data_IF_757250030529
#
_entry.id   IF_757250030529
#
_cell.length_a   1.000
_cell.length_b   1.000
_cell.length_c   1.000
_cell.angle_alpha   90.00
_cell.angle_beta   90.00
_cell.angle_gamma   90.00
#
_symmetry.space_group_name_H-M   'P 1'
#
loop_
_entity.id
_entity.type
_entity.pdbx_description
1 polymer ?
#
# COMPACT_ATOMS: atom_id res chain seq x y z
N UNK A 1 16.72 7.23 26.06
CA UNK A 1 16.39 6.71 24.98
C UNK A 1 15.84 5.56 24.73
N UNK A 2 14.83 5.49 24.66
CA UNK A 2 13.86 4.34 25.04
C UNK A 2 14.09 3.31 23.79
N UNK A 3 14.50 2.21 24.29
CA UNK A 3 14.46 1.26 23.36
C UNK A 3 13.40 0.24 23.47
N UNK A 4 12.80 0.90 22.35
CA UNK A 4 11.25 -0.21 21.81
C UNK A 4 11.64 -0.46 21.13
N UNK A 5 11.60 -1.91 21.14
CA UNK A 5 11.82 -2.94 19.93
C UNK A 5 11.26 -2.69 18.98
N UNK A 6 12.21 -2.02 17.82
CA UNK A 6 11.40 -1.95 16.52
C UNK A 6 10.71 -3.05 16.05
N UNK A 7 9.40 -3.54 16.43
CA UNK A 7 8.27 -4.35 15.72
C UNK A 7 8.58 -4.05 14.24
N UNK A 8 9.14 -4.77 13.50
CA UNK A 8 9.53 -4.69 11.71
C UNK A 8 8.08 -5.42 11.25
N UNK A 9 7.55 -5.76 12.21
CA UNK A 9 5.96 -6.06 11.29
C UNK A 9 5.13 -4.93 10.88
N UNK A 10 4.82 -5.73 9.75
CA UNK A 10 3.77 -4.41 8.99
C UNK A 10 2.16 -3.97 9.59
N UNK A 11 1.48 -3.40 10.16
CA UNK A 11 0.71 -3.01 10.69
C UNK A 11 -0.49 -3.13 9.82
N UNK A 12 -2.01 -3.40 10.34
CA UNK A 12 -3.06 -3.95 9.79
C UNK A 12 -3.23 -2.84 8.83
N UNK A 13 -3.27 -1.85 9.66
CA UNK A 13 -3.79 -0.49 8.50
C UNK A 13 -2.65 -0.34 7.71
N UNK A 14 -2.18 -0.91 6.40
CA UNK A 14 -0.98 -0.80 5.82
C UNK A 14 -1.35 0.50 5.29
N UNK A 15 -2.02 1.41 4.57
CA UNK A 15 -2.33 2.37 4.07
C UNK A 15 -2.11 3.90 5.11
N UNK A 16 -1.74 3.49 6.13
CA UNK A 16 -0.88 4.79 6.96
C UNK A 16 0.45 4.71 6.65
N UNK A 17 1.31 3.73 6.58
CA UNK A 17 3.05 3.87 6.32
C UNK A 17 2.93 3.43 4.74
N UNK A 18 2.22 2.70 3.87
CA UNK A 18 2.19 2.62 2.86
C UNK A 18 1.50 3.35 1.80
N UNK A 19 2.00 3.43 0.52
CA UNK A 19 0.95 3.68 -0.70
C UNK A 19 -0.03 2.64 -0.60
N UNK A 20 -1.07 3.58 -1.08
CA UNK A 20 -2.01 2.45 -1.03
C UNK A 20 -2.40 2.41 -2.70
N UNK A 21 -1.98 3.75 -3.70
CA UNK A 21 -1.86 3.69 -5.11
C UNK A 21 -0.68 3.03 -5.71
N UNK A 22 0.38 2.58 -4.62
CA UNK A 22 1.28 2.28 -5.21
C UNK A 22 2.71 1.84 -4.84
N UNK A 23 4.04 1.62 -4.96
CA UNK A 23 5.17 1.38 -4.55
C UNK A 23 5.54 1.86 -3.07
N UNK A 24 6.27 1.47 -1.74
CA UNK A 24 6.65 1.84 -0.83
C UNK A 24 5.60 2.54 0.32
N UNK A 25 7.00 3.34 1.11
CA UNK A 25 6.38 3.70 2.48
C UNK A 25 5.61 5.65 1.56
N UNK A 26 4.50 6.07 2.25
CA UNK A 26 3.85 7.14 2.06
C UNK A 26 4.95 8.43 2.38
N UNK A 27 6.16 8.32 3.10
CA UNK A 27 6.77 9.11 3.17
C UNK A 27 8.06 9.44 1.99
N UNK A 28 8.46 8.22 1.30
CA UNK A 28 9.52 7.55 0.64
C UNK A 28 8.94 8.16 -0.92
N UNK A 29 9.28 9.31 -1.87
CA UNK A 29 9.04 9.60 -3.20
C UNK A 29 9.83 10.57 -3.61
N UNK A 30 9.73 10.25 -4.86
CA UNK A 30 10.40 11.20 -6.12
C UNK A 30 9.71 12.84 -5.82
N UNK A 31 10.76 13.68 -5.39
CA UNK A 31 10.43 15.48 -5.52
C UNK A 31 10.82 16.24 -6.93
N UNK A 32 10.62 17.35 -6.68
CA UNK A 32 11.79 18.18 -7.66
C UNK A 32 12.09 19.14 -6.73
N UNK A 33 13.21 19.60 -7.13
CA UNK A 33 13.79 20.73 -6.27
C UNK A 33 14.90 21.28 -6.95
N UNK A 34 14.75 22.77 -7.21
CA UNK A 34 15.62 23.39 -8.44
C UNK A 34 16.11 22.49 -9.47
N UNK A 35 14.90 22.33 -10.60
CA UNK A 35 15.01 21.78 -11.67
C UNK A 35 15.73 20.28 -11.67
N UNK A 36 16.01 19.63 -10.59
CA UNK A 36 16.85 18.41 -9.66
C UNK A 36 15.43 17.18 -9.63
N UNK A 37 16.28 16.05 -9.57
CA UNK A 37 15.12 14.91 -8.90
C UNK A 37 15.88 14.52 -7.79
N UNK A 38 15.07 14.78 -6.46
CA UNK A 38 15.78 14.24 -5.09
C UNK A 38 14.38 13.20 -4.63
N UNK A 39 15.29 12.20 -4.21
CA UNK A 39 14.34 11.42 -3.58
C UNK A 39 14.61 11.48 -1.96
N UNK A 40 12.83 12.02 -1.59
CA UNK A 40 12.65 12.09 -0.30
C UNK A 40 12.24 10.67 0.92
N UNK A 41 13.03 10.62 1.98
CA UNK A 41 12.89 9.68 2.75
C UNK A 41 14.00 9.77 3.68
N UNK A 42 13.96 8.52 4.51
CA UNK A 42 14.84 8.57 5.87
C UNK A 42 15.55 6.98 5.50
N UNK A 43 15.32 6.05 5.08
CA UNK A 43 15.40 4.71 4.74
C UNK A 43 17.08 4.03 3.51
N UNK A 44 17.18 5.12 2.58
CA UNK A 44 17.53 4.94 1.71
C UNK A 44 19.04 5.63 1.84
N UNK A 45 19.92 5.16 1.16
CA UNK A 45 21.48 6.01 0.85
C UNK A 45 21.14 6.97 -0.07
N UNK A 46 20.28 6.69 -0.91
CA UNK A 46 19.97 8.05 -1.84
C UNK A 46 18.63 9.22 -1.27
N UNK A 47 18.39 8.71 0.13
CA UNK A 47 17.47 10.08 0.47
C UNK A 47 17.82 11.49 0.77
N UNK A 48 17.77 12.25 0.07
CA UNK A 48 17.63 13.52 0.18
C UNK A 48 18.96 13.95 -0.17
N UNK A 49 19.33 13.26 -1.12
CA UNK A 49 20.44 13.41 -2.56
C UNK A 49 19.93 13.95 -3.51
N UNK A 50 19.65 15.22 -4.07
CA UNK A 50 19.48 15.95 -5.33
C UNK A 50 20.30 14.82 -6.54
N UNK A 51 20.05 14.27 -7.50
CA UNK A 51 20.53 13.89 -8.52
C UNK A 51 19.91 14.69 -9.79
N UNK A 52 21.06 15.63 -10.48
CA UNK A 52 20.98 16.52 -11.30
C UNK A 52 20.94 16.15 -12.64
N UNK A 53 21.52 14.79 -12.90
CA UNK A 53 21.75 14.14 -14.20
C UNK A 53 20.64 13.04 -14.60
N UNK A 54 19.51 12.73 -13.69
CA UNK A 54 18.50 11.97 -14.00
C UNK A 54 17.68 12.34 -14.76
N UNK A 55 17.22 13.91 -14.73
CA UNK A 55 16.19 14.25 -15.72
C UNK A 55 16.77 14.03 -17.24
N UNK A 56 18.19 14.74 -17.31
CA UNK A 56 18.39 14.61 -18.48
C UNK A 56 19.07 13.35 -19.43
N UNK A 57 19.06 12.24 -18.30
CA UNK A 57 19.12 10.81 -18.21
C UNK A 57 17.78 10.44 -19.34
N UNK A 58 17.10 11.12 -18.62
CA UNK A 58 15.49 10.20 -18.75
C UNK A 58 15.24 10.90 -20.12
N UNK A 59 15.34 11.98 -20.19
CA UNK A 59 15.28 12.93 -22.05
C UNK A 59 16.04 11.91 -22.93
N UNK A 60 17.18 11.90 -22.48
CA UNK A 60 18.01 11.42 -23.72
C UNK A 60 17.62 10.21 -24.08
N UNK A 61 17.61 9.07 -22.62
CA UNK A 61 17.09 7.67 -23.25
C UNK A 61 15.35 7.48 -23.62
N UNK A 62 14.19 8.42 -22.99
CA UNK A 62 13.18 8.01 -23.48
C UNK A 62 13.10 9.30 -24.79
N UNK A 63 13.77 9.69 -24.92
CA UNK A 63 13.56 11.11 -26.16
C UNK A 63 12.24 12.08 -25.86
N UNK A 64 12.16 12.16 -24.61
CA UNK A 64 10.90 12.97 -24.43
C UNK A 64 11.45 14.35 -23.94
N UNK A 65 10.76 15.48 -24.13
CA UNK A 65 11.11 16.72 -23.46
C UNK A 65 10.25 16.82 -21.86
N UNK A 66 11.00 17.33 -20.94
CA UNK A 66 10.89 16.96 -19.13
C UNK A 66 9.93 18.96 -19.04
N UNK A 67 8.87 19.02 -18.59
CA UNK A 67 8.87 20.26 -17.91
C UNK A 67 8.81 19.94 -16.70
N UNK A 68 8.81 21.14 -15.56
CA UNK A 68 8.06 20.52 -14.02
C UNK A 68 6.72 20.52 -13.95
N UNK A 69 6.02 21.53 -14.83
CA UNK A 69 4.25 20.88 -14.74
C UNK A 69 3.79 19.70 -14.87
N UNK A 70 4.76 18.79 -15.93
CA UNK A 70 4.52 17.36 -16.19
C UNK A 70 4.01 16.26 -14.87
N UNK A 71 4.59 16.90 -14.01
CA UNK A 71 4.73 15.84 -12.63
C UNK A 71 3.15 16.17 -11.92
N UNK A 72 2.26 15.02 -12.61
CA UNK A 72 1.41 14.96 -11.29
C UNK A 72 2.38 14.25 -9.84
N UNK A 73 1.68 14.84 -9.12
CA UNK A 73 2.43 14.22 -7.73
C UNK A 73 0.55 13.12 -7.44
N UNK A 74 1.22 11.94 -7.47
CA UNK A 74 0.04 11.13 -7.10
C UNK A 74 -0.36 10.67 -5.59
N UNK A 75 -0.76 12.49 -5.19
CA UNK A 75 -1.27 12.52 -4.08
C UNK A 75 -3.20 12.36 -3.98
N UNK A 76 -3.65 11.86 -5.13
CA UNK A 76 -5.02 11.54 -4.81
C UNK A 76 -5.42 10.97 -3.55
N UNK A 77 -6.74 11.38 -3.19
CA UNK A 77 -7.14 10.22 -1.51
C UNK A 77 -7.94 9.26 -2.56
N UNK A 78 -7.74 8.02 -1.54
CA UNK A 78 -8.50 7.53 -2.11
C UNK A 78 -10.01 7.59 -2.02
N UNK A 79 -10.66 7.11 -3.14
CA UNK A 79 -12.37 7.33 -3.22
C UNK A 79 -13.00 6.35 -3.05
N UNK A 80 -13.42 5.88 -1.82
CA UNK A 80 -14.23 4.51 -1.37
C UNK A 80 -15.47 3.89 -2.18
N UNK A 81 -15.94 5.31 -3.07
CA UNK A 81 -17.12 5.16 -3.86
C UNK A 81 -16.85 4.31 -4.78
N UNK A 82 -15.91 3.78 -5.56
CA UNK A 82 -15.90 2.93 -6.19
C UNK A 82 -15.53 1.58 -6.06
N UNK A 83 -15.59 1.33 -4.75
CA UNK A 83 -15.58 -0.27 -4.27
C UNK A 83 -16.78 -0.47 -3.36
N UNK A 84 -16.93 -1.84 -4.31
CA UNK A 84 -17.94 -2.56 -4.72
C UNK A 84 -18.43 -2.90 -3.75
N UNK A 85 -19.87 -2.71 -2.39
CA UNK A 85 -19.77 -3.19 -0.64
C UNK A 85 -19.24 -4.74 -1.14
N UNK A 86 -18.81 -5.54 0.35
CA UNK A 86 -18.64 -7.04 0.06
C UNK A 86 -20.28 -7.73 0.25
N UNK A 87 -19.79 -9.08 -0.81
CA UNK A 87 -20.80 -10.17 0.20
C UNK A 87 -21.19 -10.98 0.89
N UNK A 88 -21.38 -10.28 1.54
CA UNK A 88 -21.52 -11.21 2.74
C UNK A 88 -22.53 -12.71 3.16
N UNK A 89 -22.16 -13.09 3.96
CA UNK A 89 -22.31 -14.77 4.55
C UNK A 89 -22.69 -14.96 5.67
N UNK A 90 -24.09 -14.20 6.06
CA UNK A 90 -24.07 -13.95 7.43
C UNK A 90 -23.87 -15.39 8.48
N UNK A 91 -24.23 -16.26 7.95
CA UNK A 91 -23.85 -17.56 9.12
C UNK A 91 -22.17 -17.89 9.55
N UNK A 92 -21.50 -17.45 8.46
CA UNK A 92 -20.05 -17.65 8.05
C UNK A 92 -19.50 -16.11 8.80
N UNK A 93 -19.83 -15.02 8.50
CA UNK A 93 -19.67 -13.69 9.50
C UNK A 93 -20.09 -13.95 11.49
N UNK A 94 -21.23 -14.22 11.37
CA UNK A 94 -21.64 -15.14 13.02
C UNK A 94 -20.29 -16.18 13.47
N UNK A 95 -20.24 -16.71 12.76
CA UNK A 95 -19.13 -18.19 13.46
C UNK A 95 -17.66 -17.15 13.39
N UNK A 96 -17.22 -16.53 12.39
CA UNK A 96 -16.32 -15.83 12.63
C UNK A 96 -15.97 -14.50 14.07
N UNK A 97 -17.32 -14.05 14.07
CA UNK A 97 -17.21 -12.83 15.44
C UNK A 97 -17.26 -14.50 16.76
N UNK A 98 -18.24 -15.57 16.78
CA UNK A 98 -18.12 -16.30 17.96
C UNK A 98 -16.84 -16.84 18.01
N UNK A 99 -16.34 -17.15 16.88
CA UNK A 99 -14.40 -18.09 17.45
C UNK A 99 -13.74 -16.80 17.43
N UNK A 100 -13.50 -15.73 17.37
CA UNK A 100 -12.52 -14.55 17.34
C UNK A 100 -11.77 -14.40 18.82
N UNK A 101 -11.68 -15.32 19.53
CA UNK A 101 -11.23 -15.48 21.03
C UNK A 101 -9.67 -15.07 20.94
N UNK A 102 -9.13 -14.45 20.55
CA UNK A 102 -7.91 -14.01 20.31
C UNK A 102 -7.00 -14.85 19.58
N UNK A 103 -7.46 -15.36 18.48
CA UNK A 103 -6.92 -16.05 17.81
C UNK A 103 -6.71 -15.80 15.91
N UNK A 104 -7.58 -14.32 15.86
CA UNK A 104 -7.37 -13.90 14.52
C UNK A 104 -8.42 -12.23 15.17
N UNK A 105 -8.19 -11.54 13.80
CA UNK A 105 -8.94 -9.89 13.73
C UNK A 105 -9.31 -10.52 12.37
N UNK A 106 -10.15 -9.55 12.02
CA UNK A 106 -10.78 -9.53 10.31
C UNK A 106 -11.45 -8.14 10.55
N UNK A 107 -11.61 -7.67 8.46
CA UNK A 107 -11.83 -6.31 8.15
C UNK A 107 -12.86 -6.64 6.94
N UNK A 108 -14.05 -6.23 6.81
CA UNK A 108 -14.62 -5.58 5.67
C UNK A 108 -14.75 -4.29 5.20
N UNK A 109 -13.34 -3.48 5.74
CA UNK A 109 -13.43 -2.00 5.68
C UNK A 109 -12.98 -1.71 4.01
N UNK A 110 -13.27 -0.97 3.12
CA UNK A 110 -13.01 -0.99 1.49
C UNK A 110 -11.29 -0.88 1.41
N UNK A 111 -10.69 0.10 2.08
CA UNK A 111 -9.45 0.39 1.96
C UNK A 111 -8.77 -0.84 2.41
N UNK A 112 -9.05 -2.02 3.37
CA UNK A 112 -7.96 -3.12 3.65
C UNK A 112 -8.26 -4.14 2.59
N UNK A 113 -9.84 -4.16 1.98
CA UNK A 113 -10.23 -5.09 1.19
C UNK A 113 -9.20 -4.50 -0.26
N UNK A 114 -9.54 -3.17 -0.80
CA UNK A 114 -8.23 -2.69 -1.95
C UNK A 114 -7.47 -3.05 -1.46
N UNK A 115 -6.45 -2.84 -0.86
CA UNK A 115 -4.89 -2.87 -0.44
C UNK A 115 -4.52 -4.66 -0.56
N UNK A 116 -5.66 -5.59 0.06
CA UNK A 116 -5.32 -6.91 0.06
C UNK A 116 -5.79 -7.54 -1.92
N UNK A 117 -6.22 -6.77 -2.72
CA UNK A 117 -6.81 -7.30 -4.08
C UNK A 117 -5.96 -7.02 -5.13
N UNK A 118 -4.75 -6.44 -4.88
CA UNK A 118 -3.84 -6.00 -5.45
C UNK A 118 -2.55 -6.25 -5.29
N UNK A 119 -1.96 -6.46 -6.17
CA UNK A 119 -0.21 -6.46 -6.71
C UNK A 119 0.06 -5.60 -6.78
N UNK A 120 1.37 -5.43 -7.32
CA UNK A 120 2.24 -4.38 -7.68
C UNK A 120 2.52 -4.11 -9.21
N UNK A 121 1.94 -4.84 -10.33
CA UNK A 121 2.16 -5.15 -11.87
C UNK A 121 1.70 -3.77 -11.95
N UNK A 122 2.42 -3.41 -13.37
CA UNK A 122 1.86 -2.04 -14.12
C UNK A 122 -0.05 -1.80 -14.06
N UNK A 123 -0.57 -3.22 -14.26
CA UNK A 123 -1.85 -2.94 -14.87
C UNK A 123 -2.42 -2.15 -13.54
N UNK A 124 -2.42 -2.68 -12.37
CA UNK A 124 -2.82 -2.90 -11.21
C UNK A 124 -2.39 -1.34 -10.61
N UNK A 125 -1.21 -1.25 -10.08
CA UNK A 125 -1.30 0.23 -10.49
C UNK A 125 -1.51 1.43 -11.13
N UNK A 126 -1.70 1.05 -12.13
CA UNK A 126 -2.33 2.26 -13.47
C UNK A 126 -3.96 2.43 -12.60
N UNK A 127 -4.36 1.00 -12.58
CA UNK A 127 -6.32 1.14 -11.47
C UNK A 127 -6.01 1.69 -10.79
N UNK A 128 -4.82 1.32 -9.39
CA UNK A 128 -4.95 1.75 -8.64
C UNK A 128 -5.12 3.80 -8.56
N UNK A 129 -4.11 3.93 -9.84
CA UNK A 129 -3.99 5.67 -9.72
C UNK A 129 -5.19 6.19 -10.28
N UNK A 130 -6.38 5.27 -11.29
CA UNK A 130 -7.65 6.02 -11.52
C UNK A 130 -8.54 4.54 -11.31
N UNK A 131 -9.11 4.90 -9.75
CA UNK A 131 -10.20 3.70 -9.57
C UNK A 131 -11.34 4.01 -10.01
N UNK A 132 -11.72 5.01 -11.35
CA UNK A 132 -12.77 4.91 -11.83
C UNK A 132 -13.10 3.96 -13.10
N UNK A 133 -11.75 3.89 -13.17
CA UNK A 133 -11.17 2.32 -14.47
C UNK A 133 -10.81 0.88 -13.69
N UNK A 134 -11.47 0.75 -11.89
CA UNK A 134 -10.79 -0.25 -11.69
C UNK A 134 -12.28 -1.48 -12.48
N UNK A 135 -11.26 -2.35 -12.66
CA UNK A 135 -12.07 -3.72 -13.57
C UNK A 135 -11.24 -4.84 -12.77
N UNK A 136 -11.57 -4.89 -11.65
CA UNK A 136 -10.70 -6.21 -10.77
C UNK A 136 -12.11 -6.65 -9.55
N UNK A 137 -11.68 -7.69 -9.33
CA UNK A 137 -12.47 -8.10 -7.95
C UNK A 137 -11.63 -7.67 -6.66
N UNK A 138 -12.71 -7.32 -6.16
CA UNK A 138 -11.81 -6.96 -4.80
C UNK A 138 -12.33 -8.03 -4.07
N UNK A 139 -11.74 -8.62 -2.58
CA UNK A 139 -12.01 -9.34 -2.05
C UNK A 139 -13.00 -9.07 -0.71
N UNK A 140 -14.01 -9.85 -0.33
CA UNK A 140 -14.49 -9.26 0.37
C UNK A 140 -14.58 -9.02 1.79
N UNK A 141 -13.64 -9.79 2.08
CA UNK A 141 -13.11 -9.92 3.50
C UNK A 141 -11.63 -10.43 4.18
N UNK A 142 -10.98 -9.53 4.84
CA UNK A 142 -9.48 -9.79 5.22
C UNK A 142 -9.70 -10.21 6.74
N UNK A 143 -8.39 -11.39 6.56
CA UNK A 143 -8.18 -12.38 7.95
C UNK A 143 -6.86 -11.89 8.12
N UNK A 144 -6.75 -11.47 9.57
CA UNK A 144 -5.06 -11.94 10.21
C UNK A 144 -5.11 -12.64 11.23
N UNK A 145 -4.58 -13.91 11.05
CA UNK A 145 -4.31 -14.91 12.07
C UNK A 145 -3.15 -14.40 13.12
N UNK A 146 -3.30 -14.83 14.33
CA UNK A 146 -2.36 -14.62 14.88
C UNK A 146 -1.46 -15.30 15.25
N UNK A 147 -1.52 -16.85 15.70
CA UNK A 147 -1.15 -17.91 15.89
C UNK A 147 -1.19 -19.25 14.49
N UNK A 148 -0.42 -20.26 14.79
CA UNK A 148 -1.10 -21.00 13.56
C UNK A 148 -1.57 -22.17 15.12
N UNK A 149 -2.71 -22.52 14.78
CA UNK A 149 -3.98 -23.56 15.47
C UNK A 149 -2.90 -25.00 16.32
N UNK A 150 -1.79 -25.36 15.81
CA UNK A 150 -0.62 -26.00 16.71
C UNK A 150 -0.31 -25.74 17.93
N UNK A 151 -0.14 -24.56 18.21
CA UNK A 151 0.75 -23.76 18.74
C UNK A 151 0.35 -24.04 20.27
N UNK A 152 -0.94 -24.81 20.69
CA UNK A 152 -1.74 -25.34 21.67
C UNK A 152 -1.30 -26.71 22.30
N UNK A 153 -1.13 -27.64 21.64
CA UNK A 153 -0.92 -29.13 21.58
C UNK A 153 0.87 -29.27 21.72
N UNK A 154 1.30 -29.76 23.00
CA UNK A 154 2.98 -29.82 23.24
C UNK A 154 3.42 -31.25 22.43
N UNK A 155 4.33 -30.65 21.99
CA UNK A 155 5.12 -31.25 21.28
C UNK A 155 4.99 -32.44 21.54
N UNK A 156 4.36 -33.70 20.48
CA UNK A 156 4.70 -34.69 20.06
C UNK A 156 6.03 -35.62 19.96
#
# INVERSE_FOLDING_TARGET
MNNDKIDNSLPKNKQNILKWNGWGYNYCKWTVENDSLAFKGGDYEISDKSLPELIPFIQRTMGITYSAQDIKLDDKPFDKTFILPPIVNETFEFALKENSQAKYTYSSDEIDRFFHSKGQNLKETYMSQNLEKLDIRIVDLVVWPICSIFSDHGAL
#
